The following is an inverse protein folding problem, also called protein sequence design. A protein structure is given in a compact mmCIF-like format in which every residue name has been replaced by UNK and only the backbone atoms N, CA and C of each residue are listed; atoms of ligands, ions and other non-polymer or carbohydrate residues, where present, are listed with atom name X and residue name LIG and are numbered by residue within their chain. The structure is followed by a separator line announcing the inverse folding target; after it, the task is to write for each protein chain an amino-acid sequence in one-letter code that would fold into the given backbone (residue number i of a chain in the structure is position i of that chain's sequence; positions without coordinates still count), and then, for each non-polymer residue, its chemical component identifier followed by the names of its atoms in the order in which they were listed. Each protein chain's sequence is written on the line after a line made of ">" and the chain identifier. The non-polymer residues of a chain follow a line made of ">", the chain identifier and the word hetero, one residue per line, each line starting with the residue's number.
data_IF_176765755848
#
_entry.id   IF_176765755848
#
_cell.length_a   1.000
_cell.length_b   1.000
_cell.length_c   1.000
_cell.angle_alpha   90.00
_cell.angle_beta   90.00
_cell.angle_gamma   90.00
#
_symmetry.space_group_name_H-M   'P 1'
#
loop_
_entity.id
_entity.type
_entity.pdbx_description
1 polymer ?
#
# COMPACT_ATOMS: atom_id res chain seq x y z
N UNK A 1 9.77 -11.42 -10.96
CA UNK A 1 9.18 -10.39 -10.65
C UNK A 1 7.40 -11.01 -11.41
N UNK A 2 6.43 -11.70 -10.77
CA UNK A 2 5.44 -12.68 -10.85
C UNK A 2 4.40 -11.78 -10.38
N UNK A 3 3.63 -10.91 -11.24
CA UNK A 3 2.45 -9.96 -11.03
C UNK A 3 1.72 -11.17 -11.02
N UNK A 4 1.32 -11.22 -10.05
CA UNK A 4 -0.11 -11.66 -9.63
C UNK A 4 -1.45 -11.96 -10.39
N UNK A 5 -2.13 -12.26 -10.56
CA UNK A 5 -3.21 -11.68 -11.22
C UNK A 5 -4.76 -11.70 -10.14
N UNK A 6 -4.27 -11.84 -8.66
CA UNK A 6 -5.11 -11.41 -7.36
C UNK A 6 -5.78 -10.39 -7.52
N UNK A 7 -6.95 -10.01 -7.46
CA UNK A 7 -7.87 -8.63 -7.77
C UNK A 7 -8.55 -9.07 -6.76
N UNK A 8 -8.70 -9.40 -5.59
CA UNK A 8 -9.28 -9.70 -4.42
C UNK A 8 -8.52 -9.89 -3.32
N UNK A 9 -8.88 -9.52 -2.21
CA UNK A 9 -8.03 -9.69 -0.87
C UNK A 9 -8.88 -9.25 0.15
N UNK A 10 -8.28 -10.12 1.36
CA UNK A 10 -9.39 -9.55 2.98
C UNK A 10 -8.82 -8.36 3.56
N UNK A 11 -9.74 -7.50 3.89
CA UNK A 11 -9.61 -6.52 4.31
C UNK A 11 -9.57 -7.32 5.66
N UNK A 12 -8.09 -6.55 6.29
CA UNK A 12 -7.75 -7.26 7.74
C UNK A 12 -8.38 -6.44 9.01
N UNK A 13 -9.32 -5.93 9.08
CA UNK A 13 -10.32 -4.76 9.78
C UNK A 13 -11.48 -5.53 9.74
N UNK A 14 -12.06 -5.66 8.79
CA UNK A 14 -13.22 -6.47 8.24
C UNK A 14 -13.43 -7.91 8.36
N UNK A 15 -12.47 -8.51 7.86
CA UNK A 15 -12.36 -9.57 7.23
C UNK A 15 -13.23 -10.03 6.01
N UNK A 16 -13.57 -8.90 5.35
CA UNK A 16 -14.16 -8.65 4.34
C UNK A 16 -12.95 -9.20 3.29
N UNK A 17 -13.78 -9.98 1.87
CA UNK A 17 -13.00 -10.07 0.44
C UNK A 17 -13.38 -8.95 0.14
N UNK A 18 -12.56 -7.99 -0.54
CA UNK A 18 -12.67 -6.81 -1.02
C UNK A 18 -12.04 -7.38 -2.27
N UNK A 19 -12.31 -5.83 -3.37
CA UNK A 19 -11.39 -5.98 -4.45
C UNK A 19 -10.20 -5.26 -3.91
N UNK A 20 -8.85 -5.49 -4.75
CA UNK A 20 -7.23 -5.02 -4.92
C UNK A 20 -7.43 -3.48 -5.42
N UNK A 21 -6.49 -2.87 -5.37
CA UNK A 21 -6.50 -1.80 -5.77
C UNK A 21 -6.34 -2.10 -7.34
N UNK A 22 -6.61 -0.82 -8.16
CA UNK A 22 -6.64 -0.92 -9.74
C UNK A 22 -5.86 0.42 -10.32
N UNK A 23 -4.85 0.23 -9.84
CA UNK A 23 -3.85 1.68 -10.48
C UNK A 23 -4.14 2.59 -11.78
N UNK A 24 -5.11 2.02 -12.66
CA UNK A 24 -5.73 2.72 -14.12
C UNK A 24 -6.64 3.30 -13.38
N UNK A 25 -7.32 2.85 -12.58
CA UNK A 25 -8.84 3.41 -12.12
C UNK A 25 -9.28 4.09 -10.85
N UNK A 26 -8.27 3.69 -10.15
CA UNK A 26 -8.22 4.26 -8.72
C UNK A 26 -7.37 5.70 -8.78
N UNK A 27 -7.97 6.17 -8.03
CA UNK A 27 -6.83 7.57 -7.25
C UNK A 27 -6.17 6.92 -5.79
N UNK A 28 -4.92 7.86 -5.86
CA UNK A 28 -3.97 6.73 -5.03
C UNK A 28 -4.27 6.94 -3.91
N UNK A 29 -4.63 8.82 -3.69
CA UNK A 29 -4.68 9.45 -2.85
C UNK A 29 -6.40 9.47 -1.78
N UNK A 30 -6.79 9.15 -2.70
CA UNK A 30 -8.67 7.94 -1.83
C UNK A 30 -8.04 6.66 -1.18
N UNK A 31 -7.08 6.35 -1.30
CA UNK A 31 -7.08 4.85 -0.94
C UNK A 31 -5.74 4.56 -0.17
N UNK A 32 -4.78 5.62 -0.36
CA UNK A 32 -3.37 5.05 0.75
C UNK A 32 -2.96 6.69 1.17
N UNK A 33 -2.04 6.44 2.29
CA UNK A 33 -1.09 7.32 2.84
C UNK A 33 0.14 6.95 2.78
N UNK A 34 1.12 7.79 2.78
CA UNK A 34 2.91 7.60 3.22
C UNK A 34 2.67 8.12 3.84
N UNK A 35 3.39 7.64 5.19
CA UNK A 35 3.16 8.28 6.52
C UNK A 35 5.20 8.67 6.28
N UNK A 36 5.59 10.09 5.99
CA UNK A 36 6.77 10.32 5.92
C UNK A 36 8.11 10.08 6.85
N UNK A 37 7.56 10.17 7.93
CA UNK A 37 8.25 9.52 9.16
C UNK A 37 8.92 8.46 9.66
N UNK A 38 7.83 7.60 8.96
CA UNK A 38 8.02 6.43 9.25
C UNK A 38 8.48 5.40 7.90
N UNK A 39 7.86 6.03 6.62
CA UNK A 39 8.30 5.16 5.23
C UNK A 39 7.08 4.26 4.67
N UNK A 40 5.60 3.95 6.11
CA UNK A 40 4.97 3.08 5.92
C UNK A 40 4.09 3.79 5.20
N UNK A 41 3.40 2.79 4.44
CA UNK A 41 1.81 3.00 3.25
C UNK A 41 0.89 2.14 4.23
N UNK A 42 -0.24 3.47 4.68
CA UNK A 42 -1.20 3.50 5.44
C UNK A 42 -2.52 2.67 4.25
N UNK A 43 -3.43 1.86 4.32
CA UNK A 43 -4.83 1.63 3.45
C UNK A 43 -5.53 2.90 4.66
N UNK A 44 -6.12 3.70 3.77
CA UNK A 44 -7.36 5.01 4.25
C UNK A 44 -8.92 3.89 4.06
N UNK A 45 -8.80 2.93 3.21
CA UNK A 45 -10.17 2.51 3.25
C UNK A 45 -9.83 1.01 3.24
N UNK A 46 -11.41 -0.18 2.99
CA UNK A 46 -10.90 -1.39 2.87
C UNK A 46 -9.94 -1.77 1.92
N UNK A 47 -9.82 -1.26 0.60
CA UNK A 47 -9.69 -1.68 -0.68
C UNK A 47 -7.98 -1.57 -0.49
N UNK A 48 -7.50 -0.02 0.25
CA UNK A 48 -6.59 0.05 0.91
C UNK A 48 -5.90 -0.78 2.11
N UNK A 49 -6.73 -0.79 2.57
CA UNK A 49 -6.10 -2.08 3.56
C UNK A 49 -5.28 -3.11 3.28
N UNK A 50 -6.75 -3.85 2.33
CA UNK A 50 -6.28 -5.07 1.93
C UNK A 50 -5.33 -5.18 0.84
N UNK A 51 -5.32 -4.08 0.18
CA UNK A 51 -3.70 -3.67 -0.85
C UNK A 51 -2.40 -3.41 0.06
N UNK A 52 -2.52 -2.67 1.27
CA UNK A 52 -1.21 -2.94 1.76
C UNK A 52 -1.22 -4.31 2.13
N UNK A 53 -1.95 -4.96 2.54
CA UNK A 53 -1.72 -6.30 3.18
C UNK A 53 -1.07 -7.86 2.64
N UNK A 54 -2.15 -8.05 1.22
CA UNK A 54 -2.22 -8.89 0.39
C UNK A 54 -1.08 -9.14 -0.28
N UNK A 55 -0.44 -7.85 -0.83
CA UNK A 55 0.80 -7.84 -1.92
C UNK A 55 2.32 -7.41 -0.69
N UNK A 56 1.93 -6.92 0.37
CA UNK A 56 3.06 -6.83 1.43
C UNK A 56 3.40 -5.67 1.17
N UNK A 57 3.12 -4.38 1.08
CA UNK A 57 3.60 -2.89 0.57
C UNK A 57 4.36 -2.50 1.64
N UNK A 58 4.47 -3.04 3.11
CA UNK A 58 5.22 -2.67 4.13
C UNK A 58 6.33 -3.93 4.34
N UNK A 59 6.91 -4.28 3.28
CA UNK A 59 8.28 -5.13 3.85
C UNK A 59 9.65 -4.15 4.24
N UNK A 60 9.94 -4.71 5.12
CA UNK A 60 11.01 -3.67 5.33
C UNK A 60 12.34 -2.84 4.79
N UNK A 61 12.55 -3.94 3.70
CA UNK A 61 13.62 -3.26 2.06
C UNK A 61 12.88 -2.21 1.92
N UNK A 62 11.50 -2.31 1.48
CA UNK A 62 10.99 -1.24 0.69
C UNK A 62 10.43 0.04 1.84
N UNK A 63 10.33 0.08 2.86
CA UNK A 63 10.39 0.66 3.75
C UNK A 63 11.47 1.62 4.07
N UNK A 64 13.04 1.36 3.88
CA UNK A 64 13.93 1.29 4.09
C UNK A 64 14.05 2.39 3.14
N UNK A 65 13.90 1.92 1.69
CA UNK A 65 14.01 2.35 0.47
C UNK A 65 13.19 3.72 0.29
N UNK A 66 12.19 3.90 0.89
CA UNK A 66 11.03 5.12 0.82
C UNK A 66 11.69 5.94 2.07
N UNK A 67 12.44 6.05 3.29
CA UNK A 67 12.86 6.79 3.86
C UNK A 67 13.81 7.25 3.40
N UNK A 68 14.58 6.38 2.46
CA UNK A 68 16.15 6.89 2.22
C UNK A 68 15.60 7.94 0.79
N UNK A 69 14.82 7.88 -0.31
CA UNK A 69 14.04 8.66 -0.95
C UNK A 69 13.52 9.81 -0.13
N UNK A 70 12.63 9.67 0.57
CA UNK A 70 12.53 10.97 1.19
C UNK A 70 13.74 11.74 1.60
N UNK A 71 14.32 11.06 2.37
CA UNK A 71 15.45 11.93 3.12
C UNK A 71 16.32 13.33 1.65
N UNK A 72 16.38 12.48 1.01
CA UNK A 72 16.64 12.91 -1.18
C UNK A 72 15.85 13.74 -1.32
N UNK A 73 14.40 13.62 -0.97
CA UNK A 73 13.84 14.92 -1.34
C UNK A 73 13.77 16.02 -0.74
N UNK A 74 14.47 15.81 0.64
CA UNK A 74 14.84 17.39 1.14
C UNK A 74 16.03 18.11 1.34
N UNK A 75 16.90 17.21 0.35
CA UNK A 75 18.31 18.08 -0.34
C UNK A 75 18.41 18.62 -1.62
#
# INVERSE_FOLDING_TARGET
>A
MRKSKKNTGVDPITGQIVRLFHPRLDKWDEHFVLQRQTGVIEGLTEIGRATVHEPGMNYPAQVNMRLALIQVEFL
#
